data_IF_963899276720
#
_entry.id   IF_963899276720
#
_cell.length_a   1.000
_cell.length_b   1.000
_cell.length_c   1.000
_cell.angle_alpha   90.00
_cell.angle_beta   90.00
_cell.angle_gamma   90.00
#
_symmetry.space_group_name_H-M   'P 1'
#
loop_
_entity.id
_entity.type
_entity.pdbx_description
1 polymer ?
#
# COMPACT_ATOMS: atom_id res chain seq x y z
N UNK A 1 -11.56 9.00 24.30
CA UNK A 1 -10.73 9.21 23.16
C UNK A 1 -10.12 10.40 23.34
N UNK A 2 -8.78 10.54 23.06
CA UNK A 2 -8.01 12.05 23.49
C UNK A 2 -8.51 13.03 21.89
N UNK A 3 -8.34 13.94 22.15
CA UNK A 3 -8.92 14.72 20.98
C UNK A 3 -7.75 15.87 20.72
N UNK A 4 -6.96 15.88 19.78
CA UNK A 4 -6.05 16.88 20.18
C UNK A 4 -6.22 17.53 18.76
N UNK A 5 -6.54 18.62 18.98
CA UNK A 5 -6.60 20.03 17.82
C UNK A 5 -5.51 20.41 16.99
N UNK A 6 -5.14 20.85 15.84
CA UNK A 6 -4.41 21.75 15.10
C UNK A 6 -5.09 22.69 14.44
N UNK A 7 -4.38 23.42 14.32
CA UNK A 7 -4.53 24.69 13.50
C UNK A 7 -3.79 25.01 12.15
N UNK A 8 -4.50 24.71 11.06
CA UNK A 8 -3.53 24.94 9.70
C UNK A 8 -3.71 26.34 9.04
N UNK A 9 -3.01 27.29 8.31
CA UNK A 9 -3.51 28.01 7.86
C UNK A 9 -3.16 27.46 6.51
N UNK A 10 -4.46 27.75 5.62
CA UNK A 10 -4.28 27.59 4.12
C UNK A 10 -4.63 28.92 3.28
N UNK A 11 -3.77 28.78 2.19
CA UNK A 11 -3.84 29.91 0.98
C UNK A 11 -5.35 29.80 0.53
N UNK A 12 -5.59 31.60 0.48
CA UNK A 12 -7.00 31.87 0.53
C UNK A 12 -7.47 31.58 -0.74
N UNK A 13 -6.94 31.41 -1.91
CA UNK A 13 -7.23 30.43 -3.45
C UNK A 13 -7.78 29.28 -3.06
N UNK A 14 -7.16 28.42 -2.14
CA UNK A 14 -7.07 26.97 -1.99
C UNK A 14 -8.67 26.86 -0.94
N UNK A 15 -8.54 27.66 -0.14
CA UNK A 15 -9.88 27.53 0.47
C UNK A 15 -11.24 28.39 0.09
N UNK A 16 -11.35 29.09 -1.27
CA UNK A 16 -12.41 29.45 -2.38
C UNK A 16 -12.44 28.09 -2.67
N UNK A 17 -11.73 27.08 -3.47
CA UNK A 17 -11.34 26.23 -4.17
C UNK A 17 -12.38 24.83 -3.89
N UNK A 18 -11.47 24.64 -2.61
CA UNK A 18 -12.22 23.93 -1.67
C UNK A 18 -13.70 23.84 -1.40
N UNK A 19 -14.08 25.22 -1.29
CA UNK A 19 -15.34 25.21 -0.75
C UNK A 19 -16.73 25.14 -1.93
N UNK A 20 -15.74 25.74 -3.00
CA UNK A 20 -16.36 25.34 -4.41
C UNK A 20 -16.99 23.77 -4.72
N UNK A 21 -16.07 23.14 -3.96
CA UNK A 21 -15.63 21.39 -4.46
C UNK A 21 -16.68 20.84 -3.61
N UNK A 22 -17.26 21.99 -3.01
CA UNK A 22 -18.30 20.80 -1.29
C UNK A 22 -19.86 20.31 -2.12
N UNK A 23 -20.06 18.97 -2.10
CA UNK A 23 -21.06 18.48 -1.96
C UNK A 23 -22.01 18.68 -0.89
N UNK A 24 -23.44 19.12 -1.08
CA UNK A 24 -24.36 20.24 -0.26
C UNK A 24 -24.42 19.28 1.16
N UNK A 25 -23.69 19.81 2.00
CA UNK A 25 -24.10 19.32 3.51
C UNK A 25 -22.59 19.15 4.35
N UNK A 26 -21.75 19.17 3.36
CA UNK A 26 -20.09 18.47 4.52
C UNK A 26 -19.53 19.98 5.35
N UNK A 27 -19.16 20.07 6.46
CA UNK A 27 -17.85 20.87 7.32
C UNK A 27 -16.90 20.65 6.54
N UNK A 28 -16.21 22.03 6.25
CA UNK A 28 -15.15 22.06 5.52
C UNK A 28 -13.88 21.38 6.38
N UNK A 29 -14.51 21.06 7.83
CA UNK A 29 -13.61 20.84 8.56
C UNK A 29 -13.75 18.49 8.11
N UNK A 30 -14.76 18.18 7.80
CA UNK A 30 -14.97 16.93 7.50
C UNK A 30 -14.10 16.67 6.18
N UNK A 31 -14.23 17.58 5.50
CA UNK A 31 -13.13 17.50 3.90
C UNK A 31 -11.67 17.35 4.61
N UNK A 32 -11.42 18.59 4.90
CA UNK A 32 -9.85 18.49 5.28
C UNK A 32 -9.09 17.01 6.13
N UNK A 33 -10.09 16.67 7.13
CA UNK A 33 -9.79 15.43 8.17
C UNK A 33 -10.01 14.20 6.93
N UNK A 34 -10.84 14.05 5.76
CA UNK A 34 -11.18 13.15 5.30
C UNK A 34 -9.77 12.99 4.13
N UNK A 35 -9.35 14.22 3.57
CA UNK A 35 -7.97 14.39 2.54
C UNK A 35 -6.90 13.85 3.55
N UNK A 36 -6.76 14.23 4.86
CA UNK A 36 -5.60 14.21 5.48
C UNK A 36 -5.31 12.68 5.70
N UNK A 37 -6.74 11.76 6.23
CA UNK A 37 -6.83 10.42 6.63
C UNK A 37 -6.32 9.61 5.21
N UNK A 38 -7.05 9.74 4.16
CA UNK A 38 -6.57 9.63 2.57
C UNK A 38 -4.61 9.90 2.43
N UNK A 39 -4.36 10.88 2.27
CA UNK A 39 -3.32 11.74 2.36
C UNK A 39 -2.31 9.96 3.57
N UNK A 40 -2.48 10.09 4.47
CA UNK A 40 -1.82 9.20 5.13
C UNK A 40 -1.94 7.98 4.57
N UNK A 41 -3.22 7.15 4.33
CA UNK A 41 -3.13 6.21 4.18
C UNK A 41 -1.95 5.95 2.43
N UNK A 42 -2.22 6.53 2.02
CA UNK A 42 -1.84 6.56 0.81
C UNK A 42 -0.14 6.55 0.80
N UNK A 43 0.06 7.37 1.86
CA UNK A 43 1.81 6.99 1.84
C UNK A 43 2.06 6.05 2.83
N UNK A 44 1.20 5.34 3.60
CA UNK A 44 1.41 4.01 4.44
C UNK A 44 1.55 2.74 3.36
N UNK A 45 0.64 3.05 1.88
CA UNK A 45 0.70 2.10 1.09
C UNK A 45 1.69 2.63 0.64
N UNK A 46 2.48 3.29 0.24
CA UNK A 46 3.62 3.79 -0.85
C UNK A 46 4.83 3.06 0.13
N UNK A 47 4.66 3.42 1.00
CA UNK A 47 5.74 2.91 2.05
C UNK A 47 5.87 1.57 2.31
N UNK A 48 5.06 0.59 2.30
CA UNK A 48 4.94 -0.84 2.61
C UNK A 48 4.99 -1.35 0.80
N UNK A 49 4.74 -1.29 0.01
CA UNK A 49 4.84 -1.26 -1.43
C UNK A 49 6.21 -1.40 -1.85
N UNK A 50 7.30 -0.16 -1.46
CA UNK A 50 8.59 0.21 -1.46
C UNK A 50 9.22 -1.21 -0.75
N UNK A 51 9.09 -1.13 0.64
CA UNK A 51 9.21 -2.30 1.30
C UNK A 51 9.12 -3.74 0.95
N UNK A 52 8.28 -4.23 0.27
CA UNK A 52 7.72 -5.38 -0.67
C UNK A 52 8.62 -5.40 -1.88
N UNK A 53 9.09 -4.37 -2.62
CA UNK A 53 10.23 -4.35 -3.59
C UNK A 53 10.77 -4.79 -3.38
N UNK A 54 11.70 -3.65 -2.24
CA UNK A 54 13.20 -4.60 -1.73
C UNK A 54 13.22 -5.47 -1.22
N UNK A 55 12.46 -6.23 -0.51
CA UNK A 55 12.54 -7.43 0.28
C UNK A 55 12.52 -8.56 -0.51
N UNK A 56 11.62 -7.98 -1.87
CA UNK A 56 11.86 -9.14 -3.07
C UNK A 56 13.07 -8.95 -3.80
N UNK A 57 13.54 -7.50 -3.78
CA UNK A 57 14.60 -8.07 -4.70
C UNK A 57 16.03 -8.61 -3.93
N UNK A 58 15.84 -8.33 -2.32
CA UNK A 58 17.10 -9.19 -1.59
C UNK A 58 16.66 -10.51 -1.68
N UNK A 59 15.25 -10.89 -1.92
CA UNK A 59 15.08 -12.80 -1.82
C UNK A 59 15.82 -12.89 -3.08
N UNK A 60 15.25 -12.43 -3.89
CA UNK A 60 15.80 -12.76 -5.28
C UNK A 60 17.11 -12.83 -6.14
N UNK A 61 18.08 -11.81 -5.62
CA UNK A 61 19.35 -11.86 -5.43
C UNK A 61 20.68 -13.07 -4.40
N UNK A 62 19.41 -12.96 -3.51
CA UNK A 62 19.94 -14.69 -2.70
C UNK A 62 19.68 -16.00 -3.26
N UNK A 63 18.33 -15.87 -3.55
CA UNK A 63 17.76 -17.65 -4.06
C UNK A 63 17.25 -17.80 -5.18
N UNK A 64 18.04 -16.88 -6.16
CA UNK A 64 18.21 -16.68 -7.76
C UNK A 64 16.36 -16.75 -8.15
N UNK A 65 16.20 -17.11 -9.54
CA UNK A 65 14.54 -17.27 -10.01
C UNK A 65 14.85 -18.86 -9.64
N UNK A 66 13.45 -19.12 -8.97
CA UNK A 66 12.58 -20.54 -8.23
C UNK A 66 13.19 -21.73 -9.93
N UNK A 67 13.79 -22.30 -9.84
CA UNK A 67 13.77 -23.21 -11.16
C UNK A 67 12.71 -24.10 -11.05
N UNK A 68 12.18 -24.40 -12.58
CA UNK A 68 10.88 -25.23 -12.66
C UNK A 68 10.75 -26.55 -12.10
N UNK A 69 9.88 -26.93 -12.15
CA UNK A 69 9.52 -27.87 -11.34
C UNK A 69 8.74 -28.98 -11.73
N UNK A 70 8.94 -28.67 -13.39
CA UNK A 70 8.42 -29.73 -14.26
C UNK A 70 9.23 -31.17 -14.08
N UNK A 71 10.63 -30.75 -14.07
CA UNK A 71 11.11 -31.65 -13.72
C UNK A 71 10.96 -32.58 -12.02
N UNK A 72 10.59 -31.47 -11.28
CA UNK A 72 10.52 -32.66 -9.68
C UNK A 72 8.94 -33.42 -10.06
N UNK A 73 7.71 -32.68 -10.77
CA UNK A 73 6.75 -33.29 -11.01
C UNK A 73 6.46 -34.50 -11.53
N UNK A 74 7.42 -34.39 -12.59
CA UNK A 74 8.05 -35.69 -13.34
C UNK A 74 8.26 -36.97 -12.83
N UNK A 75 9.60 -36.31 -12.43
CA UNK A 75 9.53 -37.57 -11.33
C UNK A 75 8.87 -38.11 -10.33
N UNK A 76 8.54 -37.39 -9.59
CA UNK A 76 7.35 -37.56 -8.38
C UNK A 76 6.26 -38.99 -9.25
N UNK A 77 5.70 -37.97 -10.54
CA UNK A 77 4.82 -38.93 -11.19
C UNK A 77 5.13 -40.41 -11.72
N UNK A 78 6.81 -40.59 -11.77
CA UNK A 78 7.02 -41.59 -12.76
C UNK A 78 7.87 -42.68 -11.59
N UNK A 79 7.00 -42.31 -9.96
CA UNK A 79 7.55 -43.18 -8.51
C UNK A 79 8.67 -43.06 -8.60
N UNK A 80 9.71 -42.27 -8.78
CA UNK A 80 11.26 -42.04 -8.78
C UNK A 80 10.94 -41.81 -7.39
N UNK A 81 11.15 -42.45 -6.21
CA UNK A 81 12.14 -41.88 -4.63
C UNK A 81 10.75 -42.98 -3.93
N UNK A 82 9.66 -44.01 -4.37
CA UNK A 82 9.12 -45.28 -3.22
C UNK A 82 10.03 -46.08 -3.25
N UNK A 83 10.39 -45.76 -2.12
CA UNK A 83 11.32 -46.65 -1.50
C UNK A 83 10.30 -48.08 -1.11
N UNK A 84 10.40 -49.20 -1.82
CA UNK A 84 10.02 -50.37 -1.50
C UNK A 84 9.77 -51.04 -0.10
#
# INVERSE_FOLDING_TARGET
MEREAVTIRFPAKLVCQAKQLKYGGESFNELVVEAVEREVKRRRALSAHESIVARRAEIKAKTGVQPDATALIRALRKGEGRRE
#
